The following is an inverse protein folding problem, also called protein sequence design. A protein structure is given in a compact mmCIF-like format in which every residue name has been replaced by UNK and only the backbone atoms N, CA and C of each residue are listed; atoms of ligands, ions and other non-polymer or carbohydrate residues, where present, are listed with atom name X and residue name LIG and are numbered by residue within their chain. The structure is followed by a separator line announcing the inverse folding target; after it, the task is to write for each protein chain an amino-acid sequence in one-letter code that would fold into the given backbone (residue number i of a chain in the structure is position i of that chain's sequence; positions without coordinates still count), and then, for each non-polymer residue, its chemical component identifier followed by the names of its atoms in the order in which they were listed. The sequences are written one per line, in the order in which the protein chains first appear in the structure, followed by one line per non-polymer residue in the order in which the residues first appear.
data_IF_636106114493
#
_entry.id   IF_636106114493
#
_cell.length_a   1.000
_cell.length_b   1.000
_cell.length_c   1.000
_cell.angle_alpha   90.00
_cell.angle_beta   90.00
_cell.angle_gamma   90.00
#
_symmetry.space_group_name_H-M   'P 1'
#
loop_
_entity.id
_entity.type
_entity.pdbx_description
1 polymer ?
#
# COMPACT_ATOMS: atom_id res chain seq x y z
N UNK A 1 -28.80 -64.12 72.72
CA UNK A 1 -30.01 -63.53 72.30
C UNK A 1 -29.49 -61.85 72.16
N UNK A 2 -29.70 -61.93 70.91
CA UNK A 2 -29.77 -60.60 70.52
C UNK A 2 -30.88 -59.58 71.10
N UNK A 3 -30.83 -59.46 72.56
CA UNK A 3 -31.51 -58.55 72.76
C UNK A 3 -31.31 -56.85 71.95
N UNK A 4 -32.51 -56.22 71.36
CA UNK A 4 -32.53 -55.13 70.81
C UNK A 4 -32.86 -54.26 71.45
N UNK A 5 -31.36 -53.72 72.13
CA UNK A 5 -31.38 -52.71 73.62
C UNK A 5 -30.95 -51.55 73.09
N UNK A 6 -32.07 -50.73 73.56
CA UNK A 6 -31.82 -49.13 73.39
C UNK A 6 -30.23 -48.64 73.14
N UNK A 7 -29.49 -49.86 73.53
CA UNK A 7 -27.80 -49.27 73.44
C UNK A 7 -27.69 -49.51 71.84
N UNK A 8 -28.28 -50.32 71.06
CA UNK A 8 -28.30 -50.09 69.69
C UNK A 8 -28.72 -49.02 69.20
N UNK A 9 -29.74 -48.44 69.29
CA UNK A 9 -30.40 -47.13 69.07
C UNK A 9 -28.94 -45.95 69.48
N UNK A 10 -28.50 -45.87 70.56
CA UNK A 10 -27.57 -45.09 71.07
C UNK A 10 -26.57 -45.01 70.00
N UNK A 11 -26.08 -46.54 69.60
CA UNK A 11 -24.98 -47.02 68.71
C UNK A 11 -25.06 -46.13 67.40
N UNK A 12 -26.28 -46.22 66.62
CA UNK A 12 -26.62 -45.77 65.10
C UNK A 12 -26.21 -44.12 65.36
N UNK A 13 -27.00 -43.69 66.23
CA UNK A 13 -27.21 -42.13 66.35
C UNK A 13 -25.82 -41.42 66.96
N UNK A 14 -24.88 -42.35 67.33
CA UNK A 14 -23.56 -41.80 67.39
C UNK A 14 -22.50 -41.87 66.35
N UNK A 15 -22.96 -43.10 65.52
CA UNK A 15 -22.31 -43.28 63.99
C UNK A 15 -22.61 -42.19 62.97
N UNK A 16 -24.27 -42.11 63.22
CA UNK A 16 -24.89 -40.71 62.26
C UNK A 16 -24.28 -39.62 62.87
N UNK A 17 -24.53 -39.14 63.76
CA UNK A 17 -23.31 -38.32 64.37
C UNK A 17 -22.18 -37.82 63.73
N UNK A 18 -21.45 -38.70 64.30
CA UNK A 18 -19.79 -38.94 63.39
C UNK A 18 -19.61 -38.75 61.96
N UNK A 19 -20.65 -39.78 61.56
CA UNK A 19 -20.70 -39.68 59.76
C UNK A 19 -21.19 -38.48 59.52
N UNK A 20 -22.01 -37.58 59.85
CA UNK A 20 -22.23 -36.03 59.62
C UNK A 20 -20.73 -35.42 59.77
N UNK A 21 -20.31 -35.32 60.91
CA UNK A 21 -18.97 -34.79 61.24
C UNK A 21 -17.65 -34.93 60.35
N UNK A 22 -17.59 -35.95 60.27
CA UNK A 22 -16.78 -36.63 59.10
C UNK A 22 -16.97 -36.44 56.98
N UNK A 23 -18.31 -36.68 57.24
CA UNK A 23 -18.61 -35.63 55.98
C UNK A 23 -18.47 -34.47 55.82
N UNK A 24 -19.25 -33.56 56.65
CA UNK A 24 -18.73 -31.94 56.73
C UNK A 24 -17.36 -31.55 57.02
N UNK A 25 -16.64 -32.02 57.53
CA UNK A 25 -15.25 -31.80 58.08
C UNK A 25 -13.93 -32.25 57.54
N UNK A 26 -13.88 -33.17 56.68
CA UNK A 26 -12.88 -34.46 56.65
C UNK A 26 -13.23 -34.23 54.95
N UNK A 27 -14.44 -35.12 54.85
CA UNK A 27 -14.71 -35.21 53.12
C UNK A 27 -14.34 -34.09 52.07
N UNK A 28 -15.62 -33.07 52.22
CA UNK A 28 -16.11 -32.01 51.65
C UNK A 28 -14.33 -31.03 51.41
N UNK A 29 -13.84 -30.57 52.17
CA UNK A 29 -12.60 -29.66 52.49
C UNK A 29 -11.50 -30.41 51.60
N UNK A 30 -11.48 -31.67 52.45
CA UNK A 30 -10.73 -32.69 51.13
C UNK A 30 -10.79 -32.60 49.76
N UNK A 31 -12.16 -33.53 49.26
CA UNK A 31 -12.18 -33.29 47.61
C UNK A 31 -12.05 -31.52 47.15
N UNK A 32 -12.24 -30.47 48.02
CA UNK A 32 -11.84 -29.22 47.15
C UNK A 32 -10.51 -28.94 46.95
N UNK A 33 -9.41 -29.34 47.90
CA UNK A 33 -8.04 -29.20 47.92
C UNK A 33 -7.55 -30.15 46.42
N UNK A 34 -8.17 -31.22 46.49
CA UNK A 34 -7.84 -31.95 45.27
C UNK A 34 -8.18 -31.45 43.66
N UNK A 35 -9.32 -31.22 43.75
CA UNK A 35 -10.42 -29.85 42.72
C UNK A 35 -9.72 -29.02 42.80
N UNK A 36 -8.88 -28.44 43.58
CA UNK A 36 -8.08 -26.94 43.55
C UNK A 36 -6.70 -27.52 43.28
N UNK A 37 -6.30 -28.37 43.47
CA UNK A 37 -4.79 -28.42 42.76
C UNK A 37 -4.83 -29.22 41.05
N UNK A 38 -6.10 -29.62 40.88
CA UNK A 38 -6.07 -30.18 39.92
C UNK A 38 -6.76 -29.14 38.95
N UNK A 39 -7.53 -28.11 39.13
CA UNK A 39 -7.71 -27.05 38.53
C UNK A 39 -6.46 -25.73 38.25
N UNK A 40 -5.58 -26.00 39.18
CA UNK A 40 -4.23 -25.25 39.33
C UNK A 40 -3.54 -25.93 38.51
N UNK A 41 -3.02 -27.05 38.33
CA UNK A 41 -2.27 -27.89 36.95
C UNK A 41 -2.67 -27.41 36.30
N UNK A 42 -3.72 -27.90 35.73
CA UNK A 42 -4.01 -28.67 34.42
C UNK A 42 -4.64 -27.49 33.48
N UNK A 43 -5.58 -26.18 34.24
CA UNK A 43 -5.86 -24.62 33.78
C UNK A 43 -4.41 -24.01 33.68
N UNK A 44 -3.52 -24.58 34.53
CA UNK A 44 -2.44 -23.98 34.24
C UNK A 44 -1.71 -24.14 32.71
N UNK A 45 -1.60 -25.28 32.45
CA UNK A 45 -1.35 -26.35 30.99
C UNK A 45 -1.95 -25.38 30.05
N UNK A 46 -3.32 -25.62 30.48
CA UNK A 46 -4.46 -25.10 29.10
C UNK A 46 -3.87 -23.35 28.70
N UNK A 47 -3.57 -22.57 29.93
CA UNK A 47 -3.38 -21.47 29.75
C UNK A 47 -2.27 -21.15 28.93
N UNK A 48 -1.26 -21.72 29.40
CA UNK A 48 -0.14 -21.40 28.62
C UNK A 48 0.18 -21.56 27.66
N UNK A 49 -0.52 -22.99 27.22
CA UNK A 49 -0.61 -23.68 25.34
C UNK A 49 -1.43 -22.58 25.08
N UNK A 50 -2.73 -21.88 24.91
CA UNK A 50 -3.27 -21.18 24.51
C UNK A 50 -2.73 -19.38 24.77
N UNK A 51 -1.97 -19.13 25.89
CA UNK A 51 -1.18 -18.14 25.56
C UNK A 51 -0.16 -18.11 24.28
N UNK A 52 0.97 -19.13 24.47
CA UNK A 52 1.54 -19.68 23.12
C UNK A 52 1.27 -19.58 22.08
N UNK A 53 -0.49 -19.86 21.83
CA UNK A 53 -0.98 -20.39 19.88
C UNK A 53 -0.92 -18.79 20.12
N UNK A 54 -1.71 -18.03 20.53
CA UNK A 54 -2.34 -16.73 20.50
C UNK A 54 -1.00 -15.84 20.37
N UNK A 55 0.21 -16.06 21.43
CA UNK A 55 1.39 -15.25 20.62
C UNK A 55 1.84 -15.68 19.61
N UNK A 56 1.90 -16.89 19.39
CA UNK A 56 2.34 -17.34 18.06
C UNK A 56 1.55 -16.95 16.46
N UNK A 57 -0.21 -17.08 16.82
CA UNK A 57 -0.96 -16.08 15.48
C UNK A 57 -1.18 -14.38 15.94
N UNK A 58 -0.38 -14.19 17.11
CA UNK A 58 -0.24 -12.75 16.61
C UNK A 58 0.86 -12.09 15.85
N UNK A 59 1.94 -13.31 16.40
CA UNK A 59 3.08 -12.91 15.74
C UNK A 59 2.84 -13.09 13.67
N UNK A 60 2.39 -14.35 13.56
CA UNK A 60 2.02 -14.47 12.21
C UNK A 60 1.30 -13.15 11.32
N UNK A 61 0.01 -12.29 12.31
CA UNK A 61 -1.02 -11.30 11.52
C UNK A 61 0.42 -10.79 11.53
N UNK A 62 1.40 -9.93 12.75
CA UNK A 62 1.95 -9.19 12.50
C UNK A 62 3.17 -9.21 11.25
N UNK A 63 3.86 -10.35 11.09
CA UNK A 63 4.74 -11.24 10.17
C UNK A 63 4.12 -10.57 8.63
N UNK A 64 2.64 -11.22 8.43
CA UNK A 64 1.54 -11.10 7.44
C UNK A 64 1.40 -9.25 7.01
N UNK A 65 0.95 -8.68 8.43
CA UNK A 65 0.82 -6.78 7.97
C UNK A 65 1.86 -6.23 7.39
N UNK A 66 3.36 -6.63 8.46
CA UNK A 66 4.86 -5.89 7.81
C UNK A 66 4.91 -7.03 6.60
N UNK A 67 4.53 -7.63 5.93
CA UNK A 67 4.90 -8.24 4.22
C UNK A 67 3.83 -7.74 3.26
N UNK A 68 2.87 -7.58 3.63
CA UNK A 68 1.61 -6.66 3.14
C UNK A 68 1.90 -5.41 2.93
N UNK A 69 2.97 -4.53 4.18
CA UNK A 69 2.73 -3.23 3.53
C UNK A 69 4.14 -2.78 3.03
N UNK A 70 4.86 -3.78 2.97
CA UNK A 70 6.22 -3.69 2.49
C UNK A 70 5.71 -3.90 0.74
N UNK A 71 5.11 -4.80 0.31
CA UNK A 71 4.83 -5.43 -0.69
C UNK A 71 3.91 -4.30 -1.30
N UNK A 72 2.80 -3.31 -0.55
CA UNK A 72 2.29 -2.33 -0.91
C UNK A 72 3.07 -1.12 -1.16
N UNK A 73 3.80 -0.83 -0.37
CA UNK A 73 5.17 0.82 -0.41
C UNK A 73 6.35 0.16 -1.79
N UNK A 74 6.34 -1.26 -2.27
CA UNK A 74 7.13 -1.29 -3.20
C UNK A 74 6.28 -1.05 -4.56
N UNK A 75 5.25 -1.34 -4.48
CA UNK A 75 4.13 -1.14 -5.40
C UNK A 75 3.35 0.20 -5.94
N UNK A 76 3.57 0.64 -4.77
CA UNK A 76 3.35 2.39 -4.71
C UNK A 76 4.56 2.94 -5.42
N UNK A 77 5.88 2.91 -5.04
CA UNK A 77 6.94 2.72 -5.23
C UNK A 77 6.97 3.36 -6.94
N UNK A 78 6.84 1.42 -7.50
CA UNK A 78 6.82 1.42 -8.83
C UNK A 78 5.60 2.38 -9.79
N UNK A 79 4.43 2.43 -8.96
CA UNK A 79 3.98 2.88 -9.70
C UNK A 79 4.33 4.66 -9.82
N UNK A 80 4.68 4.94 -9.13
CA UNK A 80 5.21 6.19 -8.87
C UNK A 80 6.20 6.57 -10.31
N UNK A 81 7.29 5.85 -10.16
CA UNK A 81 8.59 6.33 -10.85
C UNK A 81 7.91 5.50 -12.16
N UNK A 82 7.02 4.90 -12.84
CA UNK A 82 6.17 4.55 -14.02
C UNK A 82 5.60 5.52 -14.61
N UNK A 83 5.04 6.56 -13.76
CA UNK A 83 3.77 7.51 -13.95
C UNK A 83 4.89 8.60 -14.16
N UNK A 84 5.72 8.73 -13.64
CA UNK A 84 7.09 10.16 -13.63
C UNK A 84 7.66 9.74 -14.83
N UNK A 85 7.83 8.16 -15.36
CA UNK A 85 8.84 8.05 -16.59
C UNK A 85 7.85 8.75 -18.15
N UNK A 86 6.08 8.05 -17.38
CA UNK A 86 5.44 8.16 -18.32
C UNK A 86 5.18 10.23 -18.85
N UNK A 87 5.25 10.58 -17.86
CA UNK A 87 5.07 11.79 -17.94
C UNK A 87 6.19 12.65 -18.66
N UNK A 88 7.45 12.13 -18.31
CA UNK A 88 8.74 12.86 -18.90
C UNK A 88 8.89 12.16 -20.41
N UNK A 89 8.25 11.23 -20.56
CA UNK A 89 8.24 11.26 -21.99
C UNK A 89 7.13 11.46 -22.73
N UNK A 90 5.77 11.92 -22.29
CA UNK A 90 5.05 13.06 -22.42
C UNK A 90 5.88 14.37 -23.48
N UNK A 91 6.39 14.62 -22.33
CA UNK A 91 6.82 15.71 -21.78
C UNK A 91 7.81 16.21 -23.12
N UNK A 92 8.86 15.52 -22.94
CA UNK A 92 10.07 14.82 -23.90
C UNK A 92 9.30 14.72 -25.94
N UNK A 93 7.86 14.06 -25.61
CA UNK A 93 7.67 13.95 -27.31
C UNK A 93 6.88 15.86 -27.42
N UNK A 94 6.24 16.17 -26.60
CA UNK A 94 5.52 17.54 -26.70
C UNK A 94 6.36 18.50 -26.98
N UNK A 95 7.57 18.36 -26.19
CA UNK A 95 8.55 19.43 -26.58
C UNK A 95 9.17 19.28 -28.21
N UNK A 96 9.65 17.75 -28.43
CA UNK A 96 10.17 17.78 -29.90
C UNK A 96 9.06 18.01 -30.99
N UNK A 97 7.53 17.98 -30.61
CA UNK A 97 6.78 17.84 -31.65
C UNK A 97 6.40 19.78 -32.08
N UNK A 98 6.73 20.49 -30.74
CA UNK A 98 6.52 22.15 -30.97
C UNK A 98 7.26 22.49 -31.32
N UNK A 99 9.04 21.47 -31.08
CA UNK A 99 10.08 22.01 -31.93
C UNK A 99 10.31 21.62 -33.25
N UNK A 100 9.63 20.58 -33.80
CA UNK A 100 9.57 20.30 -35.58
C UNK A 100 8.10 21.42 -35.77
N UNK A 101 7.17 21.70 -34.91
CA UNK A 101 6.11 22.69 -35.54
C UNK A 101 6.98 24.13 -35.76
N UNK A 102 7.68 24.52 -35.03
CA UNK A 102 8.13 25.78 -34.94
C UNK A 102 9.31 25.72 -35.97
N UNK A 103 10.18 24.91 -36.07
CA UNK A 103 11.10 24.28 -37.33
C UNK A 103 10.36 24.94 -38.79
N UNK A 104 9.53 24.27 -38.78
CA UNK A 104 8.51 23.91 -40.41
C UNK A 104 7.83 24.88 -40.60
N UNK A 105 7.51 26.01 -38.97
CA UNK A 105 7.04 27.58 -39.19
C UNK A 105 7.78 28.56 -39.89
N UNK A 106 9.33 28.24 -39.24
CA UNK A 106 10.22 28.87 -40.10
C UNK A 106 10.71 29.13 -41.02
N UNK A 107 10.90 27.71 -41.88
CA UNK A 107 11.10 27.37 -43.35
C UNK A 107 10.34 27.70 -43.97
N UNK A 108 8.84 27.91 -43.75
CA UNK A 108 7.84 28.35 -44.51
C UNK A 108 8.12 29.71 -44.93
N UNK A 109 7.60 30.87 -43.74
CA UNK A 109 8.82 31.69 -43.51
C UNK A 109 10.15 32.72 -44.34
N UNK A 110 10.75 31.98 -43.69
CA UNK A 110 12.04 31.87 -44.50
C UNK A 110 11.74 31.72 -46.46
N UNK A 111 11.22 30.56 -46.64
CA UNK A 111 10.46 30.33 -48.71
C UNK A 111 9.71 31.69 -48.75
N UNK A 112 8.93 32.09 -47.80
CA UNK A 112 8.10 33.49 -48.34
C UNK A 112 8.55 34.81 -48.52
N UNK A 113 9.71 34.81 -47.59
CA UNK A 113 10.76 35.80 -47.46
C UNK A 113 11.53 35.61 -48.96
N UNK A 114 12.03 34.45 -48.94
CA UNK A 114 12.75 34.58 -50.53
C UNK A 114 11.91 34.65 -51.63
N UNK A 115 11.08 34.29 -51.48
CA UNK A 115 9.98 34.47 -52.72
C UNK A 115 10.29 35.81 -53.11
N UNK A 116 9.61 36.86 -51.83
CA UNK A 116 9.55 38.40 -51.97
C UNK A 116 10.20 39.45 -52.09
N UNK A 117 11.76 38.66 -51.84
CA UNK A 117 13.33 39.70 -52.41
C UNK A 117 13.42 39.11 -53.52
N UNK A 118 13.21 37.75 -53.88
CA UNK A 118 13.75 37.61 -55.42
C UNK A 118 12.41 38.37 -56.29
N UNK A 119 11.43 38.45 -56.01
CA UNK A 119 10.30 39.51 -56.63
C UNK A 119 10.95 40.84 -56.82
N UNK A 120 11.34 41.11 -55.36
CA UNK A 120 11.29 42.65 -55.32
C UNK A 120 13.16 42.78 -56.02
N UNK A 121 14.04 42.17 -56.53
CA UNK A 121 15.12 42.14 -56.47
C UNK A 121 14.92 42.00 -58.66
N UNK A 122 13.82 41.19 -58.71
CA UNK A 122 13.76 41.02 -60.20
C UNK A 122 13.11 42.36 -60.86
N UNK A 123 12.66 43.12 -59.90
CA UNK A 123 11.67 44.76 -59.78
C UNK A 123 12.93 45.63 -60.35
N UNK A 124 13.99 45.54 -59.30
CA UNK A 124 14.68 46.76 -59.44
C UNK A 124 15.86 46.30 -60.47
N UNK A 125 16.51 44.86 -60.86
CA UNK A 125 16.85 45.02 -61.61
C UNK A 125 16.36 45.08 -63.56
N UNK A 126 15.09 45.59 -63.16
CA UNK A 126 14.54 45.76 -64.61
C UNK A 126 14.75 47.99 -64.53
N UNK A 127 14.16 47.90 -63.26
CA UNK A 127 14.53 49.53 -63.24
C UNK A 127 15.91 50.11 -63.72
N UNK A 128 16.73 48.89 -62.67
CA UNK A 128 18.49 49.67 -63.47
C UNK A 128 18.60 49.22 -64.76
N UNK A 129 18.17 48.35 -65.76
CA UNK A 129 18.67 47.76 -66.99
C UNK A 129 18.06 48.79 -67.71
N UNK A 130 15.91 49.27 -66.91
CA UNK A 130 16.05 50.78 -67.56
C UNK A 130 16.82 51.99 -68.18
N UNK A 131 17.22 52.41 -66.95
CA UNK A 131 18.01 53.16 -66.38
C UNK A 131 19.25 53.07 -67.47
N UNK A 132 20.09 52.11 -67.60
CA UNK A 132 21.15 51.91 -68.36
C UNK A 132 20.86 52.05 -69.74
N UNK A 133 19.57 51.29 -70.54
CA UNK A 133 19.26 51.71 -71.57
C UNK A 133 19.06 52.97 -71.84
N UNK A 134 18.20 54.09 -70.83
CA UNK A 134 18.26 55.84 -71.20
C UNK A 134 19.44 55.97 -71.39
N UNK A 135 20.48 55.18 -70.16
CA UNK A 135 21.81 56.53 -70.02
C UNK A 135 22.71 56.13 -71.56
N UNK A 136 22.52 54.91 -71.98
CA UNK A 136 23.64 54.59 -73.31
C UNK A 136 22.58 55.11 -74.78
N UNK A 137 21.00 55.06 -74.48
CA UNK A 137 20.40 55.71 -76.14
C UNK A 137 20.49 57.25 -75.66
N UNK A 138 20.78 58.07 -74.54
CA UNK A 138 20.77 59.20 -74.65
C UNK A 138 19.39 60.29 -75.09
N UNK A 139 18.47 59.37 -75.11
CA UNK A 139 17.17 59.86 -75.19
C UNK A 139 15.83 59.14 -74.32
N UNK A 140 15.20 60.25 -73.32
CA UNK A 140 14.03 59.21 -72.73
C UNK A 140 13.40 58.23 -73.48
N UNK A 141 12.78 57.05 -72.84
CA UNK A 141 12.18 56.03 -73.42
C UNK A 141 10.77 56.09 -72.52
N UNK A 142 9.76 56.46 -72.83
CA UNK A 142 8.53 56.65 -71.67
C UNK A 142 8.08 55.22 -71.88
#
# INVERSE_FOLDING_TARGET
MISLDYSIAYQIVLFLVLWIILSKVLFGPYLNLLDERERRTTGAQHDSSDLEQEGARLRAQYEEKIAQAQAAGHAAREAILQEGRQQREKLLTQAREGAMSMLEGVRREVESQMQRERQLAAAEARTVAQEMVEKILGRHVA
#
